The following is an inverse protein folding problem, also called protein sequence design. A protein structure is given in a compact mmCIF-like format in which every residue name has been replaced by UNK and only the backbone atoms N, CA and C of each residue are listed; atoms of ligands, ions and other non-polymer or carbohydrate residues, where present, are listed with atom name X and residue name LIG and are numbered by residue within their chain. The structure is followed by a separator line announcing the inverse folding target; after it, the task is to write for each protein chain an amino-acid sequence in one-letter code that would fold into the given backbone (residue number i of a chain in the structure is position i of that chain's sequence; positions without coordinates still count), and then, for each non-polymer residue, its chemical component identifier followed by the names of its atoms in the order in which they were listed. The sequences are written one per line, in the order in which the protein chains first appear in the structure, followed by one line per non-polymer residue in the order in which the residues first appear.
data_IF_923343992957
#
_entry.id   IF_923343992957
#
_cell.length_a   1.000
_cell.length_b   1.000
_cell.length_c   1.000
_cell.angle_alpha   90.00
_cell.angle_beta   90.00
_cell.angle_gamma   90.00
#
_symmetry.space_group_name_H-M   'P 1'
#
loop_
_entity.id
_entity.type
_entity.pdbx_description
1 polymer ?
#
# COMPACT_ATOMS: atom_id res chain seq x y z
N UNK A 1 -14.27 12.53 28.27
CA UNK A 1 -13.89 14.06 27.61
C UNK A 1 -13.62 13.73 25.69
N UNK A 2 -13.82 14.51 24.92
CA UNK A 2 -14.27 14.16 23.19
C UNK A 2 -12.35 13.51 22.98
N UNK A 3 -12.83 12.68 22.23
CA UNK A 3 -11.46 12.17 21.81
C UNK A 3 -10.79 13.12 20.49
N UNK A 4 -11.43 14.00 19.75
CA UNK A 4 -10.74 14.91 19.04
C UNK A 4 -9.96 16.12 19.67
N UNK A 5 -9.99 16.02 21.04
CA UNK A 5 -8.54 16.57 21.66
C UNK A 5 -7.36 15.91 22.30
N UNK A 6 -7.41 14.47 22.03
CA UNK A 6 -6.35 13.29 22.02
C UNK A 6 -5.25 13.88 21.07
N UNK A 7 -5.49 14.46 19.84
CA UNK A 7 -3.93 14.71 18.94
C UNK A 7 -3.87 16.20 18.57
N UNK A 8 -3.12 17.01 19.28
CA UNK A 8 -3.00 18.49 18.36
C UNK A 8 -3.29 18.10 16.68
N UNK A 9 -4.10 19.32 16.27
CA UNK A 9 -4.11 19.48 14.63
C UNK A 9 -2.44 20.09 14.52
N UNK A 10 -2.41 19.28 13.11
CA UNK A 10 -1.15 19.68 12.87
C UNK A 10 -0.58 21.27 13.15
N UNK A 11 0.80 21.93 13.50
CA UNK A 11 1.39 23.32 13.29
C UNK A 11 1.68 23.05 11.84
N UNK A 12 1.09 24.11 11.21
CA UNK A 12 0.94 24.30 9.62
C UNK A 12 2.33 24.95 9.18
N UNK A 13 3.35 25.77 9.99
CA UNK A 13 4.24 26.37 9.84
C UNK A 13 5.62 25.80 10.13
N UNK A 14 5.69 24.94 10.89
CA UNK A 14 6.99 24.34 10.95
C UNK A 14 7.47 22.80 10.35
N UNK A 15 5.80 22.36 9.82
CA UNK A 15 6.13 21.41 9.48
C UNK A 15 6.70 21.40 7.61
N UNK A 16 5.54 22.86 6.89
CA UNK A 16 5.70 23.57 5.75
C UNK A 16 7.65 23.88 5.93
N UNK A 17 8.03 24.03 6.68
CA UNK A 17 9.50 24.47 6.54
C UNK A 17 10.49 23.07 6.46
N UNK A 18 9.84 21.97 7.17
CA UNK A 18 10.99 20.63 6.97
C UNK A 18 10.48 19.73 5.89
N UNK A 19 9.02 19.81 5.40
CA UNK A 19 8.97 19.26 3.99
C UNK A 19 9.78 20.14 2.89
N UNK A 20 9.89 21.48 2.81
CA UNK A 20 10.29 21.89 1.73
C UNK A 20 11.80 22.19 1.76
N UNK A 21 12.87 21.80 2.88
CA UNK A 21 13.92 21.31 2.96
C UNK A 21 14.12 19.94 2.09
N UNK A 22 13.11 19.08 2.81
CA UNK A 22 13.58 17.75 2.39
C UNK A 22 12.95 17.46 0.95
N UNK A 23 12.12 18.69 0.34
CA UNK A 23 11.83 18.64 -1.02
C UNK A 23 13.27 18.86 -1.39
N UNK A 24 14.57 19.99 -1.01
CA UNK A 24 15.23 20.76 -1.65
C UNK A 24 16.42 19.58 -1.74
N UNK A 25 16.33 18.65 -0.68
CA UNK A 25 17.64 17.47 -0.47
C UNK A 25 17.23 16.43 -1.67
N UNK A 26 16.18 16.24 -2.06
CA UNK A 26 15.72 15.25 -3.10
C UNK A 26 15.74 15.91 -4.38
N UNK A 27 15.83 16.71 -4.60
CA UNK A 27 15.87 17.38 -5.93
C UNK A 27 17.56 17.47 -6.82
N UNK A 28 17.86 18.09 -5.18
CA UNK A 28 19.82 17.99 -5.55
C UNK A 28 20.01 16.25 -5.76
N UNK A 29 19.42 15.26 -5.48
CA UNK A 29 20.07 13.89 -5.41
C UNK A 29 19.42 13.28 -6.39
N UNK A 30 18.48 13.95 -7.43
CA UNK A 30 18.18 13.48 -8.94
C UNK A 30 18.75 14.16 -9.71
N UNK A 31 19.24 15.39 -9.60
CA UNK A 31 20.44 16.12 -10.19
C UNK A 31 21.85 15.46 -10.36
N UNK A 32 22.16 14.69 -9.07
CA UNK A 32 23.33 14.27 -8.56
C UNK A 32 23.42 12.52 -9.66
N UNK A 33 22.37 12.02 -9.16
CA UNK A 33 22.31 10.50 -10.01
C UNK A 33 22.41 10.67 -11.69
N UNK A 34 21.94 11.96 -12.05
CA UNK A 34 21.84 11.90 -13.92
C UNK A 34 23.52 12.77 -14.26
N UNK A 35 23.79 12.97 -12.88
CA UNK A 35 25.13 13.47 -13.55
C UNK A 35 26.20 12.24 -13.44
N UNK A 36 26.38 11.32 -12.40
CA UNK A 36 27.48 10.53 -12.16
C UNK A 36 26.82 9.38 -13.10
N UNK A 37 25.63 9.04 -14.01
CA UNK A 37 25.91 7.85 -14.75
C UNK A 37 26.35 8.08 -16.17
N UNK A 38 26.77 9.24 -16.09
CA UNK A 38 27.68 9.92 -17.54
C UNK A 38 28.80 9.10 -17.65
N UNK A 39 29.41 8.03 -17.79
CA UNK A 39 30.63 7.44 -18.42
C UNK A 39 30.20 7.24 -19.70
N UNK A 40 31.47 8.08 -20.59
CA UNK A 40 31.45 7.69 -21.95
C UNK A 40 32.33 6.39 -21.90
N UNK A 41 31.64 5.44 -22.61
CA UNK A 41 31.76 4.09 -23.11
C UNK A 41 32.81 4.09 -24.22
N UNK A 42 34.01 4.44 -24.15
CA UNK A 42 35.52 4.47 -24.78
C UNK A 42 35.43 2.87 -25.66
N UNK A 43 35.33 2.53 -26.61
CA UNK A 43 35.42 1.24 -26.97
C UNK A 43 36.74 0.52 -26.73
N UNK A 44 37.34 -0.41 -26.13
CA UNK A 44 38.56 -1.00 -26.23
C UNK A 44 39.04 -1.85 -27.77
N UNK A 45 40.03 -1.97 -28.02
CA UNK A 45 40.19 -2.34 -29.42
C UNK A 45 40.22 -4.26 -29.13
N UNK A 46 39.51 -4.80 -30.29
CA UNK A 46 39.55 -6.12 -29.87
C UNK A 46 40.55 -6.72 -30.87
N UNK A 47 41.62 -7.58 -30.12
CA UNK A 47 42.52 -8.56 -30.47
C UNK A 47 41.90 -9.92 -31.22
N UNK A 48 42.06 -9.50 -32.64
CA UNK A 48 41.42 -10.98 -33.52
C UNK A 48 42.42 -12.21 -33.02
N UNK A 49 41.62 -13.42 -33.33
CA UNK A 49 42.32 -14.83 -33.81
C UNK A 49 41.46 -15.53 -34.58
N UNK A 50 42.00 -16.37 -35.67
CA UNK A 50 40.87 -16.66 -36.92
C UNK A 50 40.53 -17.72 -36.45
N UNK A 51 39.56 -18.40 -36.70
CA UNK A 51 39.20 -19.62 -37.55
C UNK A 51 38.42 -20.09 -38.28
N UNK A 52 38.53 -20.26 -39.49
CA UNK A 52 37.49 -20.66 -40.51
C UNK A 52 37.06 -21.77 -40.45
N UNK A 53 35.61 -22.08 -40.43
CA UNK A 53 34.97 -23.26 -41.55
C UNK A 53 33.27 -22.16 -41.56
N UNK A 54 33.41 -23.25 -42.73
CA UNK A 54 32.33 -22.68 -44.08
C UNK A 54 30.84 -23.66 -43.66
N UNK A 55 29.66 -22.93 -43.66
CA UNK A 55 28.41 -23.51 -43.83
C UNK A 55 27.46 -22.97 -45.01
N UNK A 56 26.62 -23.17 -45.23
CA UNK A 56 26.25 -22.74 -46.54
C UNK A 56 24.56 -22.54 -46.25
N UNK A 57 23.85 -21.90 -47.00
CA UNK A 57 22.71 -20.42 -46.68
C UNK A 57 22.00 -21.52 -46.16
N UNK A 58 20.41 -21.16 -45.38
CA UNK A 58 19.15 -21.11 -45.12
C UNK A 58 18.58 -20.41 -45.23
N UNK A 59 17.19 -20.59 -45.43
CA UNK A 59 16.28 -19.69 -46.26
C UNK A 59 15.40 -18.95 -45.72
N UNK A 60 15.15 -17.81 -46.08
CA UNK A 60 14.03 -16.44 -45.17
C UNK A 60 13.08 -16.91 -45.14
N UNK A 61 12.26 -16.92 -43.81
CA UNK A 61 11.31 -16.52 -43.60
C UNK A 61 10.91 -15.54 -43.34
N UNK A 62 9.98 -14.95 -43.26
CA UNK A 62 9.57 -13.14 -43.15
C UNK A 62 9.01 -13.42 -41.87
N UNK A 63 9.34 -13.55 -40.76
CA UNK A 63 8.39 -12.64 -39.44
C UNK A 63 8.09 -11.07 -39.35
N UNK A 64 6.64 -11.27 -39.61
CA UNK A 64 5.97 -9.90 -39.48
C UNK A 64 6.50 -9.62 -37.88
N UNK A 65 6.62 -8.21 -38.06
CA UNK A 65 6.76 -7.17 -37.07
C UNK A 65 5.52 -6.81 -36.37
N UNK A 66 5.45 -7.11 -35.36
CA UNK A 66 4.56 -6.97 -33.83
C UNK A 66 5.20 -6.16 -33.18
N UNK A 67 4.98 -4.65 -33.61
CA UNK A 67 5.27 -3.51 -32.68
C UNK A 67 4.04 -3.38 -31.77
N UNK A 68 4.65 -4.12 -30.24
CA UNK A 68 4.36 -3.66 -28.94
C UNK A 68 3.91 -4.68 -28.17
N UNK A 69 5.60 -4.52 -27.61
CA UNK A 69 5.69 -5.58 -26.39
C UNK A 69 6.09 -4.09 -25.52
N UNK A 70 5.22 -4.89 -24.31
CA UNK A 70 5.45 -3.40 -23.46
C UNK A 70 7.05 -3.41 -23.05
N UNK A 71 7.69 -2.48 -22.80
CA UNK A 71 9.10 -1.98 -22.84
C UNK A 71 9.67 -2.35 -21.03
N UNK A 72 10.15 -3.43 -21.29
CA UNK A 72 10.68 -4.29 -20.01
C UNK A 72 10.99 -3.49 -19.07
N UNK A 73 10.69 -2.94 -17.98
CA UNK A 73 11.33 -1.81 -17.00
C UNK A 73 12.33 -2.96 -16.38
N UNK A 74 13.83 -2.30 -16.11
CA UNK A 74 14.65 -3.62 -15.56
C UNK A 74 14.00 -3.67 -13.63
N UNK A 75 13.47 -2.89 -13.41
CA UNK A 75 12.91 -2.79 -11.95
C UNK A 75 11.65 -3.30 -12.02
N UNK A 76 11.13 -4.01 -12.97
CA UNK A 76 10.19 -5.11 -12.15
C UNK A 76 10.52 -6.25 -12.00
N UNK A 77 11.76 -6.65 -12.44
CA UNK A 77 12.55 -8.17 -11.92
C UNK A 77 11.82 -9.31 -12.57
N UNK A 78 11.20 -9.43 -14.26
CA UNK A 78 10.13 -9.81 -14.22
C UNK A 78 10.37 -11.16 -14.25
N UNK A 79 11.70 -12.07 -14.53
CA UNK A 79 12.39 -13.00 -14.22
C UNK A 79 12.18 -13.83 -12.97
N UNK A 80 12.01 -13.17 -11.86
CA UNK A 80 11.89 -13.20 -10.44
C UNK A 80 10.78 -13.26 -10.10
N UNK A 81 9.83 -12.71 -10.69
CA UNK A 81 8.57 -11.74 -10.13
C UNK A 81 7.34 -13.10 -9.46
N UNK A 82 7.91 -14.25 -9.91
CA UNK A 82 7.17 -15.57 -9.32
C UNK A 82 7.51 -15.47 -7.86
N UNK A 83 8.94 -15.44 -7.93
CA UNK A 83 9.43 -15.85 -6.73
C UNK A 83 9.51 -14.78 -5.74
N UNK A 84 9.61 -13.82 -5.97
CA UNK A 84 9.80 -12.70 -5.11
C UNK A 84 8.21 -12.79 -4.40
N UNK A 85 7.18 -12.74 -5.15
CA UNK A 85 5.80 -13.45 -5.05
C UNK A 85 5.19 -14.08 -3.87
N UNK A 86 6.03 -15.47 -3.98
CA UNK A 86 6.11 -16.84 -3.10
C UNK A 86 6.35 -16.36 -1.97
N UNK A 87 7.43 -15.82 -1.94
CA UNK A 87 8.20 -15.53 -0.66
C UNK A 87 7.81 -13.94 0.10
N UNK A 88 7.41 -13.13 -0.81
CA UNK A 88 6.22 -12.18 -0.13
C UNK A 88 4.92 -12.98 0.94
N UNK A 89 4.27 -13.77 0.15
CA UNK A 89 3.53 -14.76 0.49
C UNK A 89 3.91 -15.37 1.55
N UNK A 90 5.07 -16.44 1.93
CA UNK A 90 5.73 -17.07 2.77
C UNK A 90 5.99 -16.16 4.11
N UNK A 91 6.20 -14.92 3.77
CA UNK A 91 6.41 -13.78 5.09
C UNK A 91 5.69 -13.32 5.71
N UNK A 92 4.22 -13.22 4.64
CA UNK A 92 2.66 -12.26 5.16
C UNK A 92 2.19 -13.44 6.02
N UNK A 93 2.60 -14.60 6.28
CA UNK A 93 1.56 -15.91 7.21
C UNK A 93 2.93 -15.95 8.11
N UNK A 94 3.71 -15.35 8.37
CA UNK A 94 4.67 -15.87 9.80
C UNK A 94 4.07 -14.88 10.93
N UNK A 95 3.92 -15.82 11.90
CA UNK A 95 3.13 -15.42 13.51
C UNK A 95 4.00 -14.10 13.83
N UNK A 96 5.62 -13.34 13.78
CA UNK A 96 5.80 -12.59 13.76
C UNK A 96 5.75 -11.48 13.34
N UNK A 97 5.27 -11.56 11.99
CA UNK A 97 5.16 -10.32 11.06
C UNK A 97 3.68 -9.74 11.34
N UNK A 98 2.90 -10.58 11.99
CA UNK A 98 1.14 -10.55 12.07
C UNK A 98 0.89 -9.81 13.76
N UNK A 99 0.23 -8.75 13.62
CA UNK A 99 -0.75 -8.13 14.72
C UNK A 99 -1.34 -9.65 15.53
N UNK A 100 -2.11 -9.79 16.30
CA UNK A 100 -2.46 -10.55 17.05
C UNK A 100 -4.07 -9.78 16.52
N UNK A 101 -5.25 -10.41 16.03
CA UNK A 101 -6.50 -9.89 15.68
C UNK A 101 -7.43 -9.64 16.90
N UNK A 102 -7.23 -10.00 18.10
CA UNK A 102 -7.98 -9.27 19.11
C UNK A 102 -7.14 -8.42 20.35
N UNK A 103 -5.92 -8.54 19.94
CA UNK A 103 -5.02 -7.64 20.62
C UNK A 103 -5.71 -6.90 21.95
N UNK A 104 -6.78 -5.89 21.15
CA UNK A 104 -7.58 -4.50 21.88
C UNK A 104 -8.13 -5.15 23.00
N UNK A 105 -8.92 -6.43 23.24
CA UNK A 105 -9.45 -7.18 24.11
C UNK A 105 -8.40 -7.62 24.97
N UNK A 106 -7.66 -8.67 24.58
CA UNK A 106 -6.79 -9.36 25.22
C UNK A 106 -5.41 -8.86 25.62
N UNK A 107 -5.08 -7.85 25.76
CA UNK A 107 -3.53 -7.01 25.96
C UNK A 107 -4.05 -5.45 26.25
N UNK A 108 -4.50 -4.63 25.56
CA UNK A 108 -5.01 -3.23 25.61
C UNK A 108 -5.74 -3.46 26.88
N UNK A 109 -5.67 -2.05 27.86
CA UNK A 109 -6.53 -1.83 28.97
C UNK A 109 -7.76 -0.48 28.54
N UNK A 110 -6.39 0.47 28.15
CA UNK A 110 -6.82 2.16 28.09
C UNK A 110 -7.50 2.14 26.76
N UNK A 111 -6.47 1.60 26.01
CA UNK A 111 -6.94 2.05 24.35
C UNK A 111 -7.72 1.33 23.84
N UNK A 112 -8.52 2.29 22.83
CA UNK A 112 -9.53 1.75 21.86
C UNK A 112 -9.50 1.60 20.23
N UNK A 113 -9.93 1.02 19.82
CA UNK A 113 -10.24 1.04 18.35
C UNK A 113 -10.20 1.87 17.47
N UNK A 114 -11.19 3.22 18.54
CA UNK A 114 -11.84 3.95 17.95
C UNK A 114 -10.30 5.19 17.78
N UNK A 115 -9.49 5.13 19.47
CA UNK A 115 -8.49 5.70 19.51
C UNK A 115 -7.00 5.29 18.75
N UNK A 116 -7.16 4.16 17.93
CA UNK A 116 -6.21 3.77 17.06
C UNK A 116 -6.50 4.12 15.84
N UNK A 117 -7.62 4.19 15.71
CA UNK A 117 -8.66 4.88 14.03
C UNK A 117 -7.95 6.11 14.00
N UNK A 118 -8.21 6.92 14.88
CA UNK A 118 -7.88 8.33 14.84
C UNK A 118 -6.43 8.44 14.94
N UNK A 119 -5.37 7.71 15.83
CA UNK A 119 -3.80 7.55 15.41
C UNK A 119 -3.68 7.63 13.92
N UNK A 120 -3.97 6.30 12.98
CA UNK A 120 -3.66 6.06 12.08
C UNK A 120 -4.12 7.21 10.89
N UNK A 121 -5.02 7.81 11.02
CA UNK A 121 -6.20 9.33 10.12
C UNK A 121 -4.87 10.37 10.24
N UNK A 122 -4.45 10.61 11.68
CA UNK A 122 -3.34 11.50 11.87
C UNK A 122 -1.97 11.09 11.12
N UNK A 123 -1.71 10.34 11.34
CA UNK A 123 -0.69 9.86 10.75
C UNK A 123 -0.71 9.98 9.08
N UNK A 124 -1.93 9.83 8.34
CA UNK A 124 -1.84 10.24 6.92
C UNK A 124 -1.47 11.48 6.76
N UNK A 125 -2.39 12.20 7.60
CA UNK A 125 -2.05 13.54 7.36
C UNK A 125 -0.95 14.11 7.62
N UNK A 126 0.30 13.67 8.72
CA UNK A 126 1.96 13.14 8.98
C UNK A 126 2.47 13.19 7.62
N UNK A 127 2.13 11.92 6.73
CA UNK A 127 2.68 11.43 5.63
C UNK A 127 2.76 12.50 4.53
N UNK A 128 1.14 12.84 4.60
CA UNK A 128 1.17 13.52 3.75
C UNK A 128 2.05 15.30 3.64
N UNK A 129 1.54 15.88 4.83
CA UNK A 129 2.87 16.81 5.43
C UNK A 129 3.92 16.79 4.82
N UNK A 130 5.10 15.43 5.57
CA UNK A 130 6.06 15.65 4.98
C UNK A 130 6.77 14.56 3.42
N UNK A 131 5.38 14.26 2.84
CA UNK A 131 5.28 14.23 1.65
C UNK A 131 6.38 12.37 1.67
N UNK A 132 5.80 11.36 3.02
CA UNK A 132 7.03 10.26 2.57
C UNK A 132 5.89 9.40 1.45
N UNK A 133 7.06 8.05 1.46
CA UNK A 133 5.75 6.93 0.80
C UNK A 133 5.29 6.61 0.68
N UNK A 134 4.91 6.13 0.38
CA UNK A 134 3.04 5.67 0.48
C UNK A 134 3.49 4.15 1.58
N UNK A 135 4.37 3.30 1.26
CA UNK A 135 5.16 2.24 1.63
C UNK A 135 5.63 2.32 3.23
N UNK A 136 5.92 4.27 3.68
CA UNK A 136 6.31 4.42 4.86
C UNK A 136 5.13 3.78 5.66
N UNK A 137 3.84 4.95 5.45
CA UNK A 137 2.46 4.65 6.33
C UNK A 137 2.03 3.35 6.63
N UNK A 138 2.11 2.66 5.70
CA UNK A 138 1.41 1.25 6.01
C UNK A 138 2.79 0.47 6.77
N UNK A 139 3.89 0.68 6.59
CA UNK A 139 5.12 -0.13 7.77
C UNK A 139 4.58 0.53 8.78
N UNK A 140 4.75 2.04 9.10
CA UNK A 140 4.19 2.58 10.06
C UNK A 140 2.83 2.23 11.23
N UNK A 141 1.78 1.85 10.70
CA UNK A 141 0.74 0.86 11.15
C UNK A 141 1.31 -0.56 11.61
N UNK A 142 1.74 -0.74 10.56
CA UNK A 142 2.44 -2.59 10.93
C UNK A 142 2.90 -2.22 12.45
N UNK A 143 4.13 -1.49 12.58
CA UNK A 143 4.55 -1.69 13.72
C UNK A 143 4.25 -1.26 15.24
N UNK A 144 3.02 -0.31 14.67
CA UNK A 144 1.58 0.02 15.87
C UNK A 144 1.45 -1.24 16.38
N UNK A 145 0.96 -1.56 15.39
CA UNK A 145 -0.33 -2.84 15.81
C UNK A 145 0.67 -4.25 15.85
N UNK A 146 1.83 -4.72 15.73
CA UNK A 146 2.56 -5.46 16.49
C UNK A 146 3.34 -5.13 17.96
N UNK A 147 3.53 -3.94 17.64
CA UNK A 147 3.67 -3.22 19.90
C UNK A 147 2.31 -3.42 19.99
N UNK A 148 1.20 -2.80 19.68
CA UNK A 148 0.21 -2.97 20.49
C UNK A 148 -0.70 -4.61 20.71
N UNK A 149 -0.20 -5.54 19.57
CA UNK A 149 0.03 -7.02 20.05
C UNK A 149 0.97 -7.44 20.97
N UNK A 150 2.04 -7.24 21.43
CA UNK A 150 2.96 -7.52 22.47
C UNK A 150 2.89 -6.30 24.09
N UNK A 151 2.36 -5.39 23.99
CA UNK A 151 2.48 -4.48 24.82
C UNK A 151 1.67 -3.65 25.38
N UNK A 152 0.66 -3.87 26.63
CA UNK A 152 -0.05 -2.81 26.78
C UNK A 152 0.41 -1.11 26.66
N UNK A 153 -0.86 -0.06 26.32
CA UNK A 153 0.37 1.19 26.81
C UNK A 153 -0.88 1.84 27.23
N UNK A 154 -0.18 3.42 27.98
CA UNK A 154 -1.42 4.12 28.55
C UNK A 154 -1.80 5.21 27.17
N UNK A 155 -2.74 5.77 26.92
CA UNK A 155 -3.39 6.32 26.23
C UNK A 155 -2.42 7.86 25.55
N UNK A 156 -2.17 7.97 27.32
CA UNK A 156 -1.39 9.38 27.15
C UNK A 156 0.11 9.23 26.09
N UNK A 157 0.68 8.34 25.80
CA UNK A 157 1.70 7.49 25.08
C UNK A 157 1.32 6.86 23.81
N UNK A 158 0.11 6.89 23.19
CA UNK A 158 -0.63 6.77 21.89
C UNK A 158 -0.26 7.08 20.81
N UNK A 159 0.23 8.70 20.77
CA UNK A 159 0.78 9.38 20.06
C UNK A 159 2.28 9.47 19.96
N UNK A 160 3.11 9.25 21.04
CA UNK A 160 4.23 8.88 20.83
C UNK A 160 4.85 7.70 20.17
N UNK A 161 4.15 6.46 20.22
CA UNK A 161 4.00 5.15 20.07
C UNK A 161 4.11 5.86 18.59
N UNK A 162 2.88 6.19 17.69
CA UNK A 162 2.77 6.68 16.40
C UNK A 162 3.92 7.18 15.70
N UNK A 163 3.72 8.51 16.26
CA UNK A 163 5.22 9.16 15.46
C UNK A 163 6.73 8.71 15.79
N UNK A 164 6.64 8.30 16.55
CA UNK A 164 8.19 7.09 17.25
C UNK A 164 7.67 6.01 15.59
N UNK A 165 7.41 5.45 15.38
CA UNK A 165 6.54 4.38 14.22
C UNK A 165 6.94 5.02 13.19
N UNK A 166 5.96 5.92 12.85
CA UNK A 166 6.27 6.61 11.76
C UNK A 166 7.73 6.86 11.65
N UNK A 167 8.24 7.48 12.32
CA UNK A 167 10.26 7.83 12.45
C UNK A 167 11.14 7.16 11.93
N UNK A 168 10.70 5.27 12.38
CA UNK A 168 11.50 3.94 12.46
C UNK A 168 10.74 3.73 10.69
N UNK A 169 9.77 4.11 10.63
CA UNK A 169 9.46 3.67 9.17
C UNK A 169 10.11 4.39 8.16
N UNK A 170 10.34 6.11 8.23
CA UNK A 170 10.94 6.71 7.56
C UNK A 170 12.26 6.57 7.46
N UNK A 171 13.09 6.06 8.44
CA UNK A 171 14.64 5.93 7.94
C UNK A 171 14.89 4.36 7.62
N UNK A 172 13.87 3.33 7.71
CA UNK A 172 14.09 2.59 6.73
C UNK A 172 13.54 2.23 4.92
N UNK A 173 12.32 3.07 5.05
CA UNK A 173 12.09 3.27 3.14
C UNK A 173 12.62 4.67 3.09
N UNK A 174 12.86 5.70 3.26
CA UNK A 174 13.01 7.01 2.81
C UNK A 174 14.70 6.88 2.56
N UNK A 175 14.70 7.86 1.35
CA UNK A 175 16.35 7.97 1.17
C UNK A 175 16.62 9.36 1.83
N UNK A 176 15.29 10.42 2.18
CA UNK A 176 15.81 10.81 2.74
C UNK A 176 14.51 11.32 4.06
N UNK A 177 14.97 11.15 5.26
CA UNK A 177 13.48 11.38 6.18
C UNK A 177 13.47 12.26 6.90
N UNK A 178 12.57 12.76 7.87
CA UNK A 178 12.61 13.71 8.47
C UNK A 178 13.48 13.67 9.49
N UNK A 179 13.98 14.48 10.15
CA UNK A 179 14.31 14.75 11.61
C UNK A 179 13.85 14.27 12.99
N UNK A 180 14.42 13.71 14.01
CA UNK A 180 13.90 13.90 15.19
C UNK A 180 13.25 14.79 15.75
N UNK A 181 13.32 16.11 15.38
CA UNK A 181 13.54 17.47 15.53
C UNK A 181 12.09 17.38 15.04
N UNK A 182 11.90 17.26 13.66
CA UNK A 182 10.96 17.49 13.00
C UNK A 182 9.80 16.76 13.31
N UNK A 183 9.74 15.74 13.97
CA UNK A 183 8.96 14.61 14.75
C UNK A 183 8.61 14.76 16.46
N UNK A 184 9.31 15.68 16.84
CA UNK A 184 9.11 16.18 17.51
C UNK A 184 7.95 17.84 18.03
N UNK A 185 8.63 18.34 16.20
CA UNK A 185 7.55 19.58 16.21
C UNK A 185 6.21 19.17 15.76
N UNK A 186 5.96 18.36 14.87
CA UNK A 186 4.21 17.57 14.15
C UNK A 186 3.56 17.42 15.28
N UNK A 187 4.31 16.98 17.06
CA UNK A 187 3.26 16.67 18.02
C UNK A 187 3.53 18.21 18.97
N UNK A 188 3.26 19.25 18.46
CA UNK A 188 3.91 20.70 18.97
C UNK A 188 4.87 20.77 20.69
N UNK A 189 5.39 19.59 20.43
CA UNK A 189 6.83 19.08 21.32
C UNK A 189 6.15 18.92 22.18
N UNK A 190 5.11 17.94 22.33
CA UNK A 190 4.17 16.93 23.63
C UNK A 190 5.00 15.90 24.39
N UNK A 191 6.00 16.09 23.39
CA UNK A 191 7.58 14.47 23.48
C UNK A 191 8.83 15.22 23.05
N UNK A 192 9.48 15.24 23.99
CA UNK A 192 10.91 15.40 23.99
C UNK A 192 12.09 14.25 22.96
N UNK A 193 13.17 15.10 22.42
CA UNK A 193 13.81 13.60 21.80
C UNK A 193 14.20 12.42 22.19
N UNK A 194 14.15 12.30 23.70
CA UNK A 194 14.56 11.25 24.64
C UNK A 194 13.75 10.59 24.37
N UNK A 195 12.44 10.96 24.65
CA UNK A 195 11.40 9.78 24.78
C UNK A 195 10.60 9.32 23.59
N UNK A 196 11.25 10.06 22.65
CA UNK A 196 11.04 9.67 21.39
C UNK A 196 12.53 8.41 20.71
N UNK A 197 13.27 8.55 21.30
CA UNK A 197 14.45 7.43 21.47
C UNK A 197 14.30 6.66 21.98
N UNK A 198 14.37 6.50 23.38
CA UNK A 198 13.64 5.66 23.92
C UNK A 198 12.00 4.53 23.11
N UNK A 199 10.75 5.19 22.52
CA UNK A 199 9.96 4.57 22.06
C UNK A 199 10.66 4.14 21.21
N UNK A 200 11.01 4.54 20.04
CA UNK A 200 12.40 3.63 19.34
C UNK A 200 12.84 2.78 19.61
N UNK A 201 13.41 2.82 20.44
CA UNK A 201 14.46 0.81 21.10
C UNK A 201 13.22 0.19 21.24
N UNK A 202 12.57 0.98 22.29
CA UNK A 202 11.19 -0.03 22.39
C UNK A 202 10.56 -0.61 21.25
N UNK A 203 10.49 0.19 20.11
CA UNK A 203 9.51 -0.49 19.03
C UNK A 203 10.79 -1.76 18.18
N UNK A 204 11.92 -1.07 18.10
CA UNK A 204 12.87 -2.22 17.43
C UNK A 204 13.04 -3.42 18.72
N UNK A 205 13.15 -3.59 19.38
CA UNK A 205 13.49 -4.44 20.28
C UNK A 205 11.82 -6.02 20.09
N UNK A 206 10.59 -4.70 20.06
CA UNK A 206 9.40 -5.39 19.43
C UNK A 206 9.42 -6.27 18.64
N UNK A 207 10.27 -5.31 17.48
CA UNK A 207 10.37 -5.96 16.19
C UNK A 207 11.28 -7.10 16.05
N UNK A 208 12.20 -7.44 17.35
CA UNK A 208 13.57 -7.69 16.67
C UNK A 208 14.28 -7.70 15.82
N UNK A 209 14.05 -6.46 15.49
CA UNK A 209 14.76 -5.35 14.59
C UNK A 209 14.21 -6.30 12.89
N UNK A 210 13.02 -6.97 12.45
CA UNK A 210 12.96 -7.56 11.34
C UNK A 210 11.92 -6.38 11.22
N UNK A 211 11.99 -5.19 10.29
CA UNK A 211 11.45 -4.30 9.98
C UNK A 211 10.81 -4.37 8.41
N UNK A 212 11.59 -5.26 8.11
CA UNK A 212 11.28 -5.42 6.34
C UNK A 212 9.47 -6.26 6.05
N UNK A 213 9.15 -6.35 6.59
CA UNK A 213 7.18 -6.79 6.50
C UNK A 213 6.65 -6.50 5.33
N UNK A 214 6.00 -7.48 4.70
CA UNK A 214 5.34 -7.45 3.60
C UNK A 214 3.93 -6.43 4.07
N UNK A 215 3.58 -5.31 3.04
CA UNK A 215 2.29 -4.52 3.36
C UNK A 215 1.17 -4.95 2.10
N UNK A 216 0.50 -3.94 2.56
CA UNK A 216 -1.16 -4.02 1.49
C UNK A 216 -0.23 -3.19 0.45
N UNK A 217 0.33 -2.66 0.47
CA UNK A 217 0.97 -1.78 -0.67
C UNK A 217 1.54 -2.42 -1.34
N UNK A 218 2.83 -3.84 -0.88
CA UNK A 218 3.45 -4.39 -1.57
C UNK A 218 3.36 -5.24 -2.46
N UNK A 219 1.60 -5.99 -2.14
CA UNK A 219 1.02 -6.45 -3.26
C UNK A 219 -0.32 -5.62 -4.06
N UNK A 220 -0.62 -4.52 -3.52
CA UNK A 220 -1.30 -3.69 -4.34
C UNK A 220 -0.88 -3.04 -6.04
N UNK A 221 0.07 -3.17 -5.94
CA UNK A 221 0.99 -2.69 -7.15
C UNK A 221 0.51 -3.84 -8.37
N UNK A 222 0.79 -4.90 -7.83
CA UNK A 222 0.49 -5.99 -8.76
C UNK A 222 -0.63 -6.50 -9.02
N UNK A 223 -1.32 -6.33 -8.13
CA UNK A 223 -2.58 -6.70 -8.27
C UNK A 223 -3.39 -5.21 -9.16
N UNK A 224 -3.25 -4.29 -8.84
CA UNK A 224 -4.14 -3.34 -9.50
C UNK A 224 -3.00 -3.42 -11.31
N UNK A 225 -1.54 -3.51 -11.66
CA UNK A 225 -2.04 -4.07 -12.75
C UNK A 225 -2.39 -5.47 -12.99
N UNK A 226 -2.65 -6.29 -12.87
CA UNK A 226 -3.09 -7.44 -13.49
C UNK A 226 -4.75 -6.99 -13.73
N UNK A 227 -5.21 -6.31 -12.44
CA UNK A 227 -6.76 -5.81 -12.83
C UNK A 227 -6.81 -4.57 -13.94
N UNK A 228 -6.10 -4.34 -14.48
CA UNK A 228 -6.28 -3.08 -15.74
C UNK A 228 -6.85 -4.27 -16.71
N UNK A 229 -7.86 -3.85 -17.35
CA UNK A 229 -8.42 -4.70 -18.45
C UNK A 229 -7.84 -3.40 -20.30
N UNK A 230 -7.81 -4.55 -20.97
CA UNK A 230 -7.49 -3.83 -22.06
C UNK A 230 -8.18 -3.01 -22.92
N UNK A 231 -7.91 -2.01 -23.49
CA UNK A 231 -9.48 -0.60 -23.83
C UNK A 231 -9.82 -0.36 -22.95
N UNK A 232 -9.81 -0.50 -21.31
CA UNK A 232 -10.81 0.65 -20.95
C UNK A 232 -9.38 1.63 -20.14
N UNK A 233 -9.72 2.75 -20.04
CA UNK A 233 -9.11 4.05 -19.89
C UNK A 233 -9.12 4.68 -18.31
N UNK A 234 -9.15 3.18 -17.47
CA UNK A 234 -9.19 3.39 -15.97
C UNK A 234 -7.91 3.27 -15.02
N UNK A 235 -6.45 3.30 -15.99
CA UNK A 235 -5.84 2.65 -15.12
C UNK A 235 -5.15 3.94 -13.87
N UNK A 236 -5.12 4.71 -14.65
CA UNK A 236 -4.63 5.54 -12.91
C UNK A 236 -6.11 5.82 -12.14
N UNK A 237 -7.11 5.77 -12.19
CA UNK A 237 -8.02 5.76 -11.49
C UNK A 237 -8.51 4.86 -10.76
N UNK A 238 -8.32 3.53 -11.28
CA UNK A 238 -8.34 2.12 -10.82
C UNK A 238 -7.15 2.19 -9.35
N UNK A 239 -5.90 2.68 -9.62
CA UNK A 239 -4.69 2.18 -9.04
C UNK A 239 -4.85 3.15 -7.56
N UNK A 240 -5.76 4.55 -7.98
CA UNK A 240 -5.79 5.31 -7.02
C UNK A 240 -7.19 4.93 -5.97
N UNK A 241 -8.05 4.33 -6.55
CA UNK A 241 -9.60 3.95 -6.30
C UNK A 241 -8.48 3.05 -5.33
N UNK A 242 -8.10 1.98 -5.63
CA UNK A 242 -7.77 0.62 -4.95
C UNK A 242 -6.78 1.18 -3.63
N UNK A 243 -5.77 2.15 -3.94
CA UNK A 243 -5.05 2.91 -2.77
C UNK A 243 -5.64 3.43 -1.60
N UNK A 244 -7.06 4.28 -2.31
CA UNK A 244 -8.05 5.00 -1.28
C UNK A 244 -9.12 3.94 -0.42
N UNK A 245 -8.57 2.90 -0.64
CA UNK A 245 -10.23 1.66 -0.02
C UNK A 245 -8.80 1.05 0.78
N UNK A 246 -7.56 0.56 0.28
CA UNK A 246 -6.91 -0.26 1.22
C UNK A 246 -5.83 0.85 2.19
N UNK A 247 -5.89 2.04 2.55
CA UNK A 247 -5.33 3.26 3.35
C UNK A 247 -6.82 3.32 4.27
N UNK A 248 -8.20 3.18 3.94
CA UNK A 248 -9.39 3.20 4.82
C UNK A 248 -9.32 1.57 5.59
N UNK A 249 -8.91 0.86 5.00
CA UNK A 249 -8.90 -0.39 6.07
C UNK A 249 -7.43 -0.34 6.91
N UNK A 250 -6.47 0.51 6.77
CA UNK A 250 -5.81 0.61 7.91
C UNK A 250 -6.38 1.32 9.10
N UNK A 251 -7.21 2.16 8.92
CA UNK A 251 -8.16 3.23 9.96
C UNK A 251 -9.22 1.84 10.92
N UNK A 252 -9.52 0.86 10.10
CA UNK A 252 -10.62 -0.03 11.07
C UNK A 252 -9.65 -1.45 11.42
N UNK A 253 -9.97 -1.22 12.69
CA UNK A 253 -9.34 -1.89 13.40
C UNK A 253 -10.06 -4.03 13.28
N UNK A 254 -11.26 -4.11 12.69
CA UNK A 254 -11.81 -5.01 11.81
C UNK A 254 -10.94 -5.77 10.84
N UNK A 255 -10.14 -5.01 10.37
CA UNK A 255 -9.48 -5.11 9.18
C UNK A 255 -8.29 -5.83 9.21
N UNK A 256 -7.26 -5.97 10.78
CA UNK A 256 -6.11 -6.51 11.04
C UNK A 256 -6.46 -7.57 11.19
N UNK A 257 -7.54 -8.08 11.14
CA UNK A 257 -7.44 -9.59 11.09
C UNK A 257 -7.24 -10.70 9.48
N UNK A 258 -7.24 -9.74 8.55
CA UNK A 258 -6.82 -10.43 7.38
C UNK A 258 -5.47 -9.92 6.97
N UNK A 259 -4.86 -10.86 5.66
CA UNK A 259 -3.56 -10.83 5.00
C UNK A 259 -3.44 -9.36 4.24
N UNK A 260 -2.49 -9.08 4.44
CA UNK A 260 -1.65 -7.65 3.83
C UNK A 260 -2.73 -8.19 2.11
N UNK A 261 -2.01 -9.40 1.46
CA UNK A 261 -2.58 -9.03 0.14
C UNK A 261 -4.14 -9.59 0.07
N UNK A 262 -4.94 -10.51 0.95
CA UNK A 262 -6.07 -10.19 0.73
C UNK A 262 -6.53 -9.05 1.23
N UNK A 263 -6.25 -8.16 1.81
CA UNK A 263 -6.67 -6.69 1.60
C UNK A 263 -6.59 -6.01 0.61
N UNK A 264 -5.35 -6.19 -0.03
CA UNK A 264 -5.07 -5.75 -1.46
C UNK A 264 -5.80 -5.94 -2.69
N UNK A 265 -6.13 -7.33 -2.59
CA UNK A 265 -7.03 -8.16 -3.78
C UNK A 265 -8.39 -7.45 -3.19
N UNK A 266 -8.81 -7.60 -1.97
CA UNK A 266 -10.34 -7.14 -2.07
C UNK A 266 -10.52 -5.69 -2.13
N UNK A 267 -9.07 -4.73 -1.99
CA UNK A 267 -9.15 -3.06 -1.95
C UNK A 267 -9.34 -3.39 -4.13
N UNK A 268 -8.80 -4.01 -5.06
CA UNK A 268 -8.88 -3.94 -6.23
C UNK A 268 -10.62 -4.34 -6.50
N UNK A 269 -10.47 -5.66 -5.82
CA UNK A 269 -11.72 -6.06 -6.54
C UNK A 269 -13.24 -4.77 -6.14
N UNK A 270 -13.21 -4.23 -5.25
CA UNK A 270 -14.24 -3.55 -4.89
C UNK A 270 -13.77 -2.09 -5.32
N UNK A 271 -12.56 -1.54 -5.84
CA UNK A 271 -12.68 -0.68 -6.61
C UNK A 271 -13.07 -0.55 -7.90
N UNK A 272 -12.57 -2.12 -8.82
CA UNK A 272 -13.03 -2.67 -9.81
C UNK A 272 -14.62 -2.71 -9.94
N UNK A 273 -15.19 -3.16 -9.09
CA UNK A 273 -17.28 -3.25 -8.61
C UNK A 273 -17.59 -1.78 -8.47
N UNK A 274 -16.89 -0.54 -8.22
CA UNK A 274 -17.35 0.78 -7.88
C UNK A 274 -17.26 1.10 -9.38
N UNK A 275 -15.74 1.09 -9.82
CA UNK A 275 -16.06 1.15 -11.23
C UNK A 275 -16.87 0.87 -12.38
N UNK A 276 -17.09 -0.30 -12.33
CA UNK A 276 -17.84 -1.13 -13.28
C UNK A 276 -18.85 -1.90 -12.55
N UNK A 277 -19.83 -1.18 -11.72
CA UNK A 277 -20.95 -2.68 -11.31
C UNK A 277 -21.30 -3.53 -12.07
N UNK A 278 -21.41 -3.04 -13.17
CA UNK A 278 -22.43 -4.26 -14.69
C UNK A 278 -21.39 -5.53 -14.98
N UNK A 279 -19.75 -5.62 -14.53
CA UNK A 279 -19.39 -6.66 -14.94
C UNK A 279 -18.77 -7.22 -13.43
N UNK A 280 -18.05 -8.70 -13.90
CA UNK A 280 -18.10 -9.43 -12.58
C UNK A 280 -16.55 -8.79 -12.18
N UNK A 281 -16.47 -8.02 -10.69
CA UNK A 281 -14.83 -7.48 -10.67
C UNK A 281 -13.73 -8.65 -10.68
N UNK A 282 -13.93 -9.92 -10.16
CA UNK A 282 -12.73 -10.69 -10.45
C UNK A 282 -12.96 -11.21 -11.72
N UNK A 283 -11.62 -11.07 -12.56
CA UNK A 283 -11.52 -12.06 -13.88
C UNK A 283 -10.40 -12.91 -13.45
N UNK A 284 -10.44 -14.21 -14.65
CA UNK A 284 -9.25 -14.99 -14.27
C UNK A 284 -7.47 -14.38 -14.26
N UNK A 285 -7.59 -13.73 -14.80
CA UNK A 285 -5.85 -12.75 -14.82
C UNK A 285 -5.54 -12.58 -13.57
N UNK A 286 -6.64 -11.98 -12.80
CA UNK A 286 -6.48 -11.69 -11.10
C UNK A 286 -6.62 -13.01 -10.77
N UNK A 287 -7.42 -13.91 -10.63
CA UNK A 287 -7.34 -15.03 -10.21
C UNK A 287 -5.55 -16.00 -10.05
N UNK A 288 -5.09 -15.92 -11.38
CA UNK A 288 -3.80 -16.65 -11.78
C UNK A 288 -3.08 -15.52 -10.96
N UNK A 289 -2.71 -14.17 -11.09
CA UNK A 289 -1.92 -13.33 -10.33
C UNK A 289 -1.86 -13.63 -8.79
N UNK A 290 -3.42 -13.49 -8.28
CA UNK A 290 -3.36 -13.71 -7.07
C UNK A 290 -3.46 -14.75 -6.24
N UNK A 291 -3.56 -15.53 -6.92
CA UNK A 291 -4.01 -17.26 -6.58
C UNK A 291 -5.20 -17.16 -5.44
N UNK A 292 -5.72 -16.17 -5.87
CA UNK A 292 -7.12 -15.92 -4.81
C UNK A 292 -8.75 -16.08 -5.65
N UNK A 293 -9.64 -16.92 -5.74
CA UNK A 293 -10.94 -16.85 -6.12
C UNK A 293 -11.52 -15.75 -5.20
N UNK A 294 -12.98 -15.52 -5.75
CA UNK A 294 -13.25 -14.39 -5.07
C UNK A 294 -14.09 -14.48 -4.10
N UNK A 295 -14.99 -15.98 -3.81
CA UNK A 295 -15.17 -16.80 -2.87
C UNK A 295 -14.25 -16.42 -1.69
N UNK A 296 -13.08 -16.20 -1.47
CA UNK A 296 -11.87 -16.39 -0.38
C UNK A 296 -11.89 -14.81 -0.23
N UNK A 297 -11.95 -13.98 -0.96
CA UNK A 297 -12.14 -12.69 -0.54
C UNK A 297 -13.29 -12.32 0.55
N UNK A 298 -14.49 -13.16 0.28
CA UNK A 298 -15.87 -12.28 0.45
C UNK A 298 -15.87 -11.99 1.77
N UNK A 299 -15.53 -11.74 2.72
CA UNK A 299 -15.62 -11.15 4.55
C UNK A 299 -14.58 -10.21 4.38
N UNK A 300 -12.95 -9.56 3.36
CA UNK A 300 -12.83 -8.57 3.50
C UNK A 300 -13.27 -7.93 2.43
N UNK A 301 -13.72 -8.21 1.46
CA UNK A 301 -14.76 -7.32 0.36
C UNK A 301 -15.49 -6.76 0.58
N UNK A 302 -16.64 -7.34 1.83
CA UNK A 302 -17.80 -6.47 2.77
C UNK A 302 -17.34 -6.05 3.64
N UNK A 303 -15.95 -6.28 4.09
CA UNK A 303 -15.43 -5.48 5.11
C UNK A 303 -15.20 -3.46 4.84
N UNK A 304 -14.32 -3.88 3.60
CA UNK A 304 -13.80 -3.05 3.09
C UNK A 304 -15.09 -2.12 2.21
N UNK A 305 -15.89 -2.79 1.43
CA UNK A 305 -17.16 -1.60 0.75
C UNK A 305 -17.50 -1.17 1.92
N UNK A 306 -18.49 -1.59 2.86
CA UNK A 306 -18.79 -1.38 4.19
C UNK A 306 -18.10 -0.25 4.43
N UNK A 307 -16.77 -0.05 4.17
CA UNK A 307 -15.90 1.40 4.66
C UNK A 307 -15.99 2.10 3.93
N UNK A 308 -16.44 1.95 2.69
CA UNK A 308 -16.34 3.07 1.51
C UNK A 308 -17.75 3.44 1.76
N UNK A 309 -19.02 2.95 1.22
CA UNK A 309 -20.79 3.26 1.28
C UNK A 309 -20.99 3.79 2.59
N UNK A 310 -20.42 3.23 3.88
CA UNK A 310 -21.08 4.10 5.53
C UNK A 310 -20.82 4.85 6.00
N UNK A 311 -19.20 5.26 5.19
CA UNK A 311 -18.11 6.14 5.74
C UNK A 311 -18.19 6.36 7.22
N UNK A 312 -17.61 5.21 7.69
CA UNK A 312 -18.29 4.88 8.96
C UNK A 312 -17.57 5.97 9.94
N UNK A 313 -16.51 6.66 9.49
CA UNK A 313 -16.14 7.89 10.65
C UNK A 313 -16.03 9.22 9.98
N UNK A 314 -17.20 9.67 10.17
CA UNK A 314 -17.52 11.02 10.04
C UNK A 314 -16.72 12.10 10.47
N UNK A 315 -15.67 11.50 12.15
CA UNK A 315 -14.73 11.99 11.95
C UNK A 315 -13.34 11.97 11.82
N UNK A 316 -13.03 10.90 11.05
CA UNK A 316 -11.98 10.65 10.59
C UNK A 316 -11.64 10.84 8.70
N UNK A 317 -11.46 11.98 8.91
CA UNK A 317 -11.63 13.05 7.55
C UNK A 317 -10.10 12.82 6.50
N UNK A 318 -9.21 12.16 7.77
CA UNK A 318 -7.73 12.56 6.73
C UNK A 318 -7.49 12.37 5.34
N UNK A 319 -8.24 10.86 5.21
CA UNK A 319 -7.75 9.76 4.07
C UNK A 319 -8.81 10.39 2.92
N UNK A 320 -9.99 10.51 3.60
CA UNK A 320 -11.09 10.93 2.10
C UNK A 320 -10.43 12.76 2.07
N UNK A 321 -9.65 13.45 2.46
CA UNK A 321 -9.46 14.49 2.29
C UNK A 321 -8.28 14.46 1.67
N UNK A 322 -7.01 13.55 1.71
CA UNK A 322 -5.99 13.00 1.05
C UNK A 322 -6.91 13.02 -0.89
N UNK A 323 -7.49 11.80 -0.95
CA UNK A 323 -7.83 11.66 -1.96
C UNK A 323 -9.19 12.21 -2.85
N UNK A 324 -9.63 13.19 -1.94
CA UNK A 324 -10.54 14.28 -2.87
C UNK A 324 -9.25 14.87 -3.94
N UNK A 325 -7.98 15.29 -3.19
CA UNK A 325 -7.67 16.32 -4.46
C UNK A 325 -7.49 15.88 -5.50
N UNK A 326 -6.95 16.74 -6.87
CA UNK A 326 -7.01 16.35 -7.89
C UNK A 326 -6.01 15.32 -8.45
N UNK A 327 -4.76 15.15 -7.69
CA UNK A 327 -3.88 14.62 -8.08
C UNK A 327 -4.14 13.11 -8.13
N UNK A 328 -5.25 12.76 -7.20
CA UNK A 328 -5.72 11.43 -7.04
C UNK A 328 -7.20 11.46 -7.89
N UNK A 329 -7.17 12.26 -8.75
CA UNK A 329 -8.43 12.21 -9.50
C UNK A 329 -10.03 12.28 -8.70
N UNK A 330 -9.93 12.48 -7.49
CA UNK A 330 -10.93 13.32 -6.50
C UNK A 330 -11.95 11.20 -6.17
N UNK A 331 -10.85 10.28 -5.86
CA UNK A 331 -11.54 8.69 -6.14
C UNK A 331 -12.52 8.89 -5.04
N UNK A 332 -12.09 9.43 -3.46
CA UNK A 332 -12.96 9.47 -2.67
C UNK A 332 -14.59 10.26 -2.55
N UNK A 333 -14.42 10.64 -3.93
CA UNK A 333 -16.03 11.02 -4.20
C UNK A 333 -16.87 10.17 -4.75
N UNK A 334 -16.46 9.40 -4.82
CA UNK A 334 -16.79 7.94 -6.16
C UNK A 334 -17.42 6.98 -5.07
N UNK A 335 -19.00 6.68 -5.43
CA UNK A 335 -19.84 6.36 -4.67
C UNK A 335 -20.08 4.35 -5.43
N UNK A 336 -19.52 3.62 -4.59
CA UNK A 336 -19.97 2.48 -4.59
C UNK A 336 -21.96 2.26 -4.90
N UNK A 337 -22.27 0.90 -5.36
CA UNK A 337 -23.52 0.53 -5.11
C UNK A 337 -23.72 0.14 -3.79
N UNK A 338 -24.85 0.16 -3.20
CA UNK A 338 -25.81 0.00 -2.34
C UNK A 338 -25.24 -2.08 -1.44
N UNK A 339 -24.92 -2.34 -2.62
CA UNK A 339 -24.44 -3.98 -2.42
C UNK A 339 -23.94 -4.53 -3.16
N UNK A 340 -22.78 -5.68 -2.95
CA UNK A 340 -22.43 -6.45 -3.82
C UNK A 340 -23.22 -7.73 -4.05
N UNK A 341 -23.31 -7.80 -5.64
CA UNK A 341 -24.42 -9.48 -5.67
C UNK A 341 -23.64 -10.16 -5.16
N UNK A 342 -24.69 -11.27 -4.25
CA UNK A 342 -23.95 -12.52 -4.18
C UNK A 342 -23.18 -13.57 -5.00
N UNK A 343 -24.00 -13.26 -6.25
CA UNK A 343 -22.92 -13.75 -7.49
C UNK A 343 -21.33 -13.96 -7.82
N UNK A 344 -21.05 -12.29 -6.92
CA UNK A 344 -19.63 -12.18 -7.40
C UNK A 344 -18.84 -12.93 -6.43
N UNK A 345 -19.48 -13.04 -5.47
CA UNK A 345 -18.38 -13.78 -4.17
C UNK A 345 -18.84 -15.29 -3.92
N UNK A 346 -19.90 -15.84 -4.62
CA UNK A 346 -19.96 -17.59 -4.62
C UNK A 346 -19.00 -18.06 -5.10
N UNK A 347 -18.81 -19.30 -4.45
CA UNK A 347 -18.04 -20.33 -5.05
C UNK A 347 -18.84 -20.90 -5.88
N UNK A 348 -17.90 -20.59 -7.41
CA UNK A 348 -18.56 -21.57 -8.61
C UNK A 348 -18.20 -23.11 -8.54
N UNK A 349 -19.00 -23.89 -7.35
CA UNK A 349 -19.44 -25.01 -7.80
C UNK A 349 -20.16 -25.54 -9.23
N UNK A 350 -20.14 -25.74 -9.68
CA UNK A 350 -20.45 -26.45 -10.88
C UNK A 350 -21.17 -24.87 -11.90
N UNK A 351 -20.35 -25.60 -13.52
CA UNK A 351 -19.53 -24.79 -14.47
C UNK A 351 -21.22 -23.93 -14.86
N UNK A 352 -20.27 -22.87 -15.49
CA UNK A 352 -21.27 -22.09 -16.74
C UNK A 352 -22.10 -22.88 -17.69
N UNK A 353 -23.21 -22.96 -16.95
CA UNK A 353 -24.69 -23.04 -18.13
C UNK A 353 -25.42 -21.84 -18.07
N UNK A 354 -25.12 -21.13 -19.61
CA UNK A 354 -25.66 -20.71 -20.02
C UNK A 354 -27.03 -19.41 -19.56
N UNK A 355 -27.31 -18.49 -18.31
CA UNK A 355 -28.67 -18.21 -18.53
C UNK A 355 -28.86 -16.94 -18.88
N UNK A 356 -28.33 -17.09 -20.86
CA UNK A 356 -29.34 -15.95 -21.05
C UNK A 356 -30.65 -16.20 -21.59
N UNK A 357 -31.61 -15.62 -21.30
CA UNK A 357 -32.80 -15.09 -21.86
C UNK A 357 -33.72 -15.46 -20.18
N UNK A 358 -34.66 -14.76 -19.95
CA UNK A 358 -36.17 -14.56 -20.23
C UNK A 358 -36.60 -13.07 -19.61
N UNK A 359 -36.16 -12.16 -20.15
CA UNK A 359 -37.57 -11.03 -19.63
C UNK A 359 -38.09 -10.60 -21.15
N UNK A 360 -38.84 -11.56 -21.38
CA UNK A 360 -40.03 -10.58 -22.62
C UNK A 360 -41.33 -10.86 -21.38
N UNK A 361 -41.79 -9.36 -21.06
CA UNK A 361 -43.24 -8.68 -21.27
C UNK A 361 -43.14 -7.62 -20.19
#
# INVERSE_FOLDING_TARGET
MPLENCFPRLPRVGAKKAARELRDKRKYSELSIHSEFAVPCTPRPSTSIPTSRKAAPAQTAAASKDEDSPVDDPRMCAAYTSDIYRHLRSMEVEAKRRPSANYMDAIQREVTADMRGILVDWLVQVAEEYKLLPNTLYLAVSYIDLFLSSKAIRTQRLQLLGVSSMFVAAKYEEIYHPSIENFCDITANAYNQQEMKKMERDILKCLEFEMGSPTIKTFLRRFTEAGHEDGKNWGAQLEFLASYLAELSLVDYGCVQFLPSVIAASAVFVARFTLNPKSHPWNRKLEQCTEYKASDLKDCVHAIHDLQWKKRAVSLVGISEKYKQNKFHGVSMLLSHAEIPAIYTRSNCCGFRNLLLTTKL
#
